data_IF_614441069508
#
_entry.id   IF_614441069508
#
_cell.length_a   1.000
_cell.length_b   1.000
_cell.length_c   1.000
_cell.angle_alpha   90.00
_cell.angle_beta   90.00
_cell.angle_gamma   90.00
#
_symmetry.space_group_name_H-M   'P 1'
#
loop_
_entity.id
_entity.type
_entity.pdbx_description
1 polymer ?
#
# COMPACT_ATOMS: atom_id res chain seq x y z
N UNK A 1 15.28 1.90 18.13
CA UNK A 1 14.72 0.84 17.44
C UNK A 1 15.96 0.51 16.47
N UNK A 2 15.69 1.60 15.54
CA UNK A 2 17.02 1.64 14.57
C UNK A 2 17.99 1.85 14.68
N UNK A 3 18.41 2.73 15.99
CA UNK A 3 20.24 2.79 16.44
C UNK A 3 20.10 1.32 17.26
N UNK A 4 19.49 0.22 17.23
CA UNK A 4 19.82 -0.98 18.16
C UNK A 4 19.72 -1.79 16.58
N UNK A 5 20.00 -1.22 15.93
CA UNK A 5 20.43 -2.51 14.37
C UNK A 5 18.99 -2.69 13.44
N UNK A 6 18.07 -2.07 13.58
CA UNK A 6 16.28 -2.45 13.05
C UNK A 6 16.91 -1.96 11.58
N UNK A 7 16.78 -2.77 10.71
CA UNK A 7 16.94 -2.13 9.20
C UNK A 7 15.38 -2.17 8.08
N UNK A 8 14.13 -2.67 8.81
CA UNK A 8 13.12 -3.03 8.62
C UNK A 8 11.72 -2.65 9.28
N UNK A 9 10.76 -1.77 8.21
CA UNK A 9 10.01 -1.53 8.84
C UNK A 9 8.65 -2.64 8.59
N UNK A 10 7.97 -3.00 8.75
CA UNK A 10 6.40 -3.92 8.72
C UNK A 10 5.30 -3.54 9.13
N UNK A 11 4.82 -2.37 8.11
CA UNK A 11 3.25 -2.01 8.41
C UNK A 11 2.28 -2.82 8.15
N UNK A 12 1.40 -3.61 9.13
CA UNK A 12 0.23 -4.40 9.90
C UNK A 12 -1.15 -3.50 9.76
N UNK A 13 -2.16 -4.04 9.48
CA UNK A 13 -3.20 -4.36 9.99
C UNK A 13 -4.56 -5.05 9.12
N UNK A 14 -5.75 -4.72 9.81
CA UNK A 14 -6.76 -5.38 8.94
C UNK A 14 -7.21 -5.08 7.70
N UNK A 15 -6.68 -3.83 7.32
CA UNK A 15 -7.12 -3.39 5.60
C UNK A 15 -5.96 -2.10 5.72
N UNK A 16 -4.85 -2.60 5.97
CA UNK A 16 -3.36 -1.93 5.92
C UNK A 16 -4.20 -0.32 5.18
N UNK A 17 -4.13 -0.18 3.91
CA UNK A 17 -4.34 0.88 2.83
C UNK A 17 -5.80 1.86 3.18
N UNK A 18 -6.41 1.42 4.37
CA UNK A 18 -7.47 2.07 4.82
C UNK A 18 -6.91 2.62 5.92
N UNK A 19 -5.40 2.95 6.32
CA UNK A 19 -4.65 3.74 7.52
C UNK A 19 -5.45 5.33 7.17
N UNK A 20 -6.13 5.45 8.46
CA UNK A 20 -6.55 6.33 9.24
C UNK A 20 -6.01 7.47 10.40
N UNK A 21 -4.79 8.05 9.42
CA UNK A 21 -4.01 8.63 10.66
C UNK A 21 -4.27 10.11 11.10
N UNK A 22 -3.98 10.79 12.32
CA UNK A 22 -4.12 12.73 12.48
C UNK A 22 -2.27 12.93 12.19
N UNK A 23 -2.16 13.94 11.36
CA UNK A 23 -0.66 14.41 11.63
C UNK A 23 -1.18 15.84 11.78
N UNK A 24 0.00 16.49 12.83
CA UNK A 24 -0.70 18.20 13.41
C UNK A 24 -2.39 18.55 13.47
N UNK A 25 -2.93 17.64 13.35
CA UNK A 25 -4.85 17.66 13.59
C UNK A 25 -5.56 17.07 12.06
N UNK A 26 -4.75 17.56 11.47
CA UNK A 26 -5.41 16.73 9.50
C UNK A 26 -4.85 15.14 9.46
N UNK A 27 -6.13 14.98 8.83
CA UNK A 27 -6.03 13.29 7.99
C UNK A 27 -4.83 12.70 7.67
N UNK A 28 -4.60 11.69 8.00
CA UNK A 28 -2.90 10.98 7.17
C UNK A 28 -3.87 10.10 6.58
N UNK A 29 -2.54 9.49 5.22
CA UNK A 29 -3.24 8.20 4.58
C UNK A 29 -1.98 7.29 4.82
N UNK A 30 -1.59 6.29 4.35
CA UNK A 30 -0.75 5.29 4.92
C UNK A 30 0.43 5.80 3.55
N UNK A 31 0.43 6.14 2.51
CA UNK A 31 1.05 7.03 1.84
C UNK A 31 1.92 7.93 2.03
N UNK A 32 1.46 8.90 3.28
CA UNK A 32 1.82 9.55 4.23
C UNK A 32 2.56 9.10 5.56
N UNK A 33 2.43 7.85 6.25
CA UNK A 33 3.25 7.05 6.84
C UNK A 33 4.13 6.62 6.45
N UNK A 34 4.23 6.26 5.06
CA UNK A 34 5.20 5.43 4.63
C UNK A 34 6.13 6.62 4.06
N UNK A 35 6.30 7.69 3.92
CA UNK A 35 6.79 8.71 3.50
C UNK A 35 7.66 9.27 4.54
N UNK A 36 6.90 9.55 5.79
CA UNK A 36 7.40 9.48 6.97
C UNK A 36 8.29 9.03 7.67
N UNK A 37 8.07 7.89 7.58
CA UNK A 37 8.52 6.45 7.91
C UNK A 37 10.31 6.36 7.91
N UNK A 38 10.28 6.38 5.91
CA UNK A 38 11.28 6.60 5.02
C UNK A 38 12.41 7.69 5.80
N UNK A 39 11.79 8.48 6.48
CA UNK A 39 12.83 9.38 6.90
C UNK A 39 14.10 9.20 7.96
N UNK A 40 13.16 7.86 8.78
CA UNK A 40 14.27 7.48 9.80
C UNK A 40 15.39 6.94 9.61
N UNK A 41 16.39 7.34 10.00
CA UNK A 41 17.46 6.81 9.77
C UNK A 41 17.64 5.76 10.09
N UNK A 42 19.00 4.86 9.00
CA UNK A 42 19.01 3.19 9.57
C UNK A 42 18.12 2.44 8.97
N UNK A 43 16.70 2.64 8.44
CA UNK A 43 16.23 1.89 8.18
C UNK A 43 16.24 1.95 6.44
N UNK A 44 16.41 0.51 5.82
CA UNK A 44 16.54 0.24 4.33
C UNK A 44 15.55 -0.56 3.99
N UNK A 45 14.58 -1.05 4.82
CA UNK A 45 13.13 -1.56 3.87
C UNK A 45 11.68 -0.88 5.05
N UNK A 46 11.01 -0.77 4.04
CA UNK A 46 9.47 -0.55 4.41
C UNK A 46 8.60 -1.49 3.82
N UNK A 47 7.72 -2.22 4.13
CA UNK A 47 7.11 -3.15 3.79
C UNK A 47 5.56 -2.74 4.32
N UNK A 48 4.41 -3.00 3.71
CA UNK A 48 3.18 -3.52 4.13
C UNK A 48 2.37 -4.18 4.00
N UNK A 49 1.08 -4.92 4.25
CA UNK A 49 0.64 -6.81 4.08
C UNK A 49 -1.01 -6.37 4.76
N UNK A 50 -1.88 -7.04 3.87
CA UNK A 50 -3.34 -6.53 3.77
C UNK A 50 -4.00 -5.50 3.35
N UNK A 51 -3.58 -5.54 2.14
CA UNK A 51 -3.96 -4.27 1.18
C UNK A 51 -5.53 -4.88 0.71
N UNK A 52 -6.51 -4.24 0.75
CA UNK A 52 -7.88 -4.14 -0.34
C UNK A 52 -7.92 -3.69 -1.60
N UNK A 53 -8.05 -3.85 -2.75
CA UNK A 53 -8.07 -2.80 -4.17
C UNK A 53 -8.67 -2.73 -3.80
N UNK A 54 -9.79 -2.10 -3.28
CA UNK A 54 -10.56 -0.66 -3.93
C UNK A 54 -10.13 0.53 -3.01
N UNK A 55 -9.25 0.17 -1.83
CA UNK A 55 -8.82 1.04 -1.24
C UNK A 55 -7.54 1.46 -1.71
N UNK A 56 -6.94 0.92 -2.65
CA UNK A 56 -5.60 1.57 -3.52
C UNK A 56 -5.88 2.79 -4.06
N UNK A 57 -5.50 3.63 -3.73
CA UNK A 57 -5.24 4.68 -4.22
C UNK A 57 -3.96 5.43 -5.27
N UNK A 58 -4.36 6.07 -5.89
CA UNK A 58 -3.24 6.39 -6.91
C UNK A 58 -2.08 7.60 -5.74
N UNK A 59 -2.07 7.77 -4.44
CA UNK A 59 -1.48 8.20 -4.08
C UNK A 59 -0.43 7.31 -3.52
N UNK A 60 -0.92 6.41 -3.25
CA UNK A 60 -0.29 4.79 -2.64
C UNK A 60 0.57 4.59 -4.19
N UNK A 61 0.22 4.20 -5.03
CA UNK A 61 0.75 4.06 -6.37
C UNK A 61 1.79 5.15 -6.44
N UNK A 62 1.89 6.20 -5.98
CA UNK A 62 3.02 7.28 -6.39
C UNK A 62 4.04 7.04 -5.42
N UNK A 63 3.91 6.47 -4.50
CA UNK A 63 4.80 6.52 -3.20
C UNK A 63 6.04 4.82 -3.64
N UNK A 64 4.79 4.21 -4.42
CA UNK A 64 6.18 3.49 -5.25
C UNK A 64 7.04 3.89 -6.19
N UNK A 65 6.89 5.03 -6.64
CA UNK A 65 7.85 5.83 -8.03
C UNK A 65 8.91 6.70 -6.75
N UNK A 66 8.16 7.22 -5.58
CA UNK A 66 9.39 8.65 -5.18
C UNK A 66 9.66 7.86 -3.82
N UNK A 67 9.38 6.73 -3.40
CA UNK A 67 10.20 6.09 -1.87
C UNK A 67 11.05 4.96 -2.14
N UNK A 68 12.28 4.73 -2.22
CA UNK A 68 13.30 3.80 -2.74
C UNK A 68 13.19 2.39 -1.54
N UNK A 69 13.23 3.07 -0.02
CA UNK A 69 13.07 1.92 1.10
C UNK A 69 11.91 0.95 1.18
N UNK A 70 10.77 1.78 0.32
CA UNK A 70 9.58 0.98 -0.19
C UNK A 70 9.58 -0.18 -1.07
N UNK A 71 9.59 -1.28 -0.70
CA UNK A 71 10.17 -3.04 -1.18
C UNK A 71 9.10 -2.74 -2.10
N UNK A 72 9.42 -3.40 -3.81
CA UNK A 72 8.80 -3.49 -4.58
C UNK A 72 7.90 -4.11 -4.80
N UNK A 73 7.48 -5.07 -3.77
CA UNK A 73 6.75 -6.29 -3.28
C UNK A 73 5.38 -5.64 -2.81
N UNK A 74 3.90 -5.89 -3.60
CA UNK A 74 2.67 -5.44 -3.46
C UNK A 74 1.72 -6.65 -3.17
N UNK A 75 1.30 -6.80 -1.28
CA UNK A 75 0.31 -7.67 -1.30
C UNK A 75 -0.99 -7.56 -1.55
N UNK A 76 -1.65 -7.78 -2.70
CA UNK A 76 -3.07 -7.49 -3.57
C UNK A 76 -3.69 -8.27 -3.75
N UNK A 77 -4.43 -9.01 -2.82
CA UNK A 77 -5.83 -10.45 -3.07
C UNK A 77 -6.26 -10.04 -4.12
N UNK A 78 -6.74 -10.91 -5.38
CA UNK A 78 -7.96 -10.18 -6.26
C UNK A 78 -8.67 -10.84 -5.77
N UNK A 79 -9.10 -11.92 -5.59
CA UNK A 79 -10.35 -12.76 -4.93
C UNK A 79 -10.86 -13.66 -5.73
N UNK A 80 -11.17 -13.36 -6.78
CA UNK A 80 -11.77 -13.87 -8.00
C UNK A 80 -11.18 -12.74 -9.13
N UNK A 81 -11.62 -14.15 -10.31
CA UNK A 81 -11.09 -13.58 -11.51
C UNK A 81 -13.01 -13.24 -12.02
N UNK A 82 -13.60 -13.02 -11.86
CA UNK A 82 -15.27 -13.29 -12.47
C UNK A 82 -16.11 -11.73 -11.46
N UNK A 83 -16.47 -11.07 -12.12
CA UNK A 83 -17.39 -9.98 -11.81
C UNK A 83 -18.32 -10.35 -11.38
N UNK A 84 -18.87 -11.12 -11.75
CA UNK A 84 -20.35 -12.20 -10.84
C UNK A 84 -20.11 -12.47 -9.58
N UNK A 85 -18.99 -13.35 -9.30
CA UNK A 85 -18.11 -13.45 -7.96
C UNK A 85 -18.13 -12.27 -7.17
N UNK A 86 -17.23 -11.34 -7.60
CA UNK A 86 -16.39 -10.05 -7.30
C UNK A 86 -17.93 -9.57 -6.55
N UNK A 87 -18.85 -9.25 -7.20
CA UNK A 87 -19.94 -8.54 -6.44
C UNK A 87 -20.95 -9.40 -5.29
N UNK A 88 -20.95 -10.89 -5.58
CA UNK A 88 -21.19 -12.22 -4.67
C UNK A 88 -20.66 -11.22 -3.55
N UNK A 89 -19.09 -11.59 -3.89
CA UNK A 89 -18.40 -10.96 -2.54
C UNK A 89 -18.39 -9.98 -1.69
N UNK A 90 -19.21 -9.34 -2.63
CA UNK A 90 -19.38 -8.04 -1.80
C UNK A 90 -18.45 -6.79 -2.35
N UNK A 91 -16.96 -7.07 -3.04
CA UNK A 91 -16.36 -6.43 -3.14
C UNK A 91 -16.65 -5.25 -4.49
N UNK A 92 -16.06 -4.11 -4.18
CA UNK A 92 -16.00 -2.63 -5.14
C UNK A 92 -15.11 -2.42 -6.37
N UNK A 93 -15.07 -3.72 -6.97
CA UNK A 93 -13.74 -3.65 -7.86
C UNK A 93 -14.64 -4.67 -9.01
N UNK A 94 -14.29 -4.52 -10.46
CA UNK A 94 -14.25 -5.53 -10.97
C UNK A 94 -13.03 -5.89 -11.49
N UNK A 95 -12.76 -6.99 -12.48
CA UNK A 95 -11.43 -7.83 -12.93
C UNK A 95 -10.34 -6.54 -13.67
N UNK A 96 -11.53 -5.45 -14.49
CA UNK A 96 -10.75 -4.34 -15.21
C UNK A 96 -10.13 -3.50 -14.01
N UNK A 97 -10.59 -3.01 -13.54
CA UNK A 97 -10.39 -2.05 -12.61
C UNK A 97 -9.11 -2.81 -11.54
N UNK A 98 -8.96 -3.83 -11.09
CA UNK A 98 -8.21 -4.71 -10.66
C UNK A 98 -6.95 -4.46 -11.53
N UNK A 99 -6.93 -5.02 -12.53
CA UNK A 99 -6.05 -4.78 -13.83
C UNK A 99 -4.99 -3.57 -14.05
N UNK A 100 -5.72 -2.60 -14.07
CA UNK A 100 -5.63 -1.43 -14.26
C UNK A 100 -4.64 -0.59 -12.94
N UNK A 101 -5.21 -1.44 -11.99
CA UNK A 101 -4.75 -1.13 -11.14
C UNK A 101 -3.10 -1.63 -10.36
N UNK A 102 -2.99 -3.01 -10.83
CA UNK A 102 -1.78 -3.85 -11.03
C UNK A 102 -0.71 -2.98 -12.20
N UNK A 103 -1.10 -2.75 -13.46
CA UNK A 103 -0.92 -1.89 -14.79
C UNK A 103 -0.42 -0.28 -14.30
N UNK A 104 -0.91 0.20 -12.91
CA UNK A 104 -0.30 1.18 -12.98
C UNK A 104 1.36 1.26 -11.66
N UNK A 105 0.58 0.56 -11.75
CA UNK A 105 1.49 -0.12 -10.02
C UNK A 105 3.09 -0.76 -11.07
N UNK A 106 2.83 -1.54 -12.08
CA UNK A 106 4.20 -1.76 -12.69
C UNK A 106 4.22 -1.24 -13.65
N UNK A 107 4.03 0.31 -13.93
CA UNK A 107 4.30 1.63 -15.08
C UNK A 107 5.56 2.14 -14.10
N UNK A 108 4.79 2.17 -12.38
CA UNK A 108 5.79 3.35 -11.75
C UNK A 108 7.28 2.46 -10.88
N UNK A 109 6.80 0.41 -11.15
CA UNK A 109 7.57 -0.16 -10.50
C UNK A 109 7.63 -1.17 -11.31
N UNK A 110 8.49 -1.48 -12.13
CA UNK A 110 8.64 -2.60 -13.21
C UNK A 110 9.53 -3.56 -12.28
#
# INVERSE_FOLDING_TARGET
MADKGTREIHLLGQNVNNFKGTLNGEKSTLSKLIELTAKIENIDRIRFTTSHPHEFKDDLVEVYDRVPELVSHVHLPVQSGSDRILKLMRRRYNVEKYLNLVDKIRVVRP
#
